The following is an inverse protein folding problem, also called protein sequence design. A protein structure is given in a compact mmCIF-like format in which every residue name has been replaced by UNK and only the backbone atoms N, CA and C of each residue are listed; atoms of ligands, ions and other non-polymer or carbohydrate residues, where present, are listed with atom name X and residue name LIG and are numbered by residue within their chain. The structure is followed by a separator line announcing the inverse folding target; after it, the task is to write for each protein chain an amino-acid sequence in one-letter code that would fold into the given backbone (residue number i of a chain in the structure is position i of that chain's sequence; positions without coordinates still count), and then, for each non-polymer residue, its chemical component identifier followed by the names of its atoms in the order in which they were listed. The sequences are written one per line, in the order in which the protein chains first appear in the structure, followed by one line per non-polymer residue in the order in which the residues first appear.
data_IF_796505212882
#
_entry.id   IF_796505212882
#
_cell.length_a   1.000
_cell.length_b   1.000
_cell.length_c   1.000
_cell.angle_alpha   90.00
_cell.angle_beta   90.00
_cell.angle_gamma   90.00
#
_symmetry.space_group_name_H-M   'P 1'
#
loop_
_entity.id
_entity.type
_entity.pdbx_description
1 polymer ?
#
# COMPACT_ATOMS: atom_id res chain seq x y z
N UNK A 1 -24.28 -48.34 67.27
CA UNK A 1 -23.13 -48.74 67.63
C UNK A 1 -22.68 -48.84 65.54
N UNK A 2 -23.43 -47.82 64.74
CA UNK A 2 -22.08 -47.04 63.80
C UNK A 2 -21.32 -47.42 63.30
N UNK A 3 -21.58 -47.06 62.16
CA UNK A 3 -20.39 -46.39 61.54
C UNK A 3 -20.77 -45.91 60.21
N UNK A 4 -20.91 -44.72 59.29
CA UNK A 4 -21.15 -44.17 58.47
C UNK A 4 -20.16 -43.85 57.12
N UNK A 5 -20.01 -44.95 56.24
CA UNK A 5 -18.78 -44.82 55.06
C UNK A 5 -19.58 -43.84 54.05
N UNK A 6 -18.99 -42.79 54.48
CA UNK A 6 -19.40 -41.95 52.64
C UNK A 6 -18.32 -41.79 51.71
N UNK A 7 -18.87 -42.01 50.57
CA UNK A 7 -17.88 -41.88 49.55
C UNK A 7 -17.51 -39.96 49.37
N UNK A 8 -15.72 -40.41 49.05
CA UNK A 8 -15.32 -39.44 48.57
C UNK A 8 -15.33 -38.41 47.09
N UNK A 9 -16.01 -37.72 47.31
CA UNK A 9 -16.31 -36.66 45.67
C UNK A 9 -15.10 -36.15 45.43
N UNK A 10 -14.73 -36.26 44.30
CA UNK A 10 -13.22 -35.49 43.45
C UNK A 10 -13.51 -34.52 43.71
N UNK A 11 -12.21 -33.62 44.18
CA UNK A 11 -11.93 -32.09 44.34
C UNK A 11 -12.19 -31.47 43.28
N UNK A 12 -12.62 -30.54 42.73
CA UNK A 12 -13.08 -29.39 42.21
C UNK A 12 -11.61 -28.55 41.43
N UNK A 13 -10.87 -29.08 40.94
CA UNK A 13 -10.08 -28.49 39.91
C UNK A 13 -10.41 -26.86 39.39
N UNK A 14 -10.82 -25.83 40.35
CA UNK A 14 -10.54 -24.55 39.56
C UNK A 14 -9.21 -24.45 39.17
N UNK A 15 -9.09 -24.05 37.82
CA UNK A 15 -8.39 -23.84 37.08
C UNK A 15 -8.20 -22.53 37.03
N UNK A 16 -7.42 -21.62 37.69
CA UNK A 16 -7.06 -20.41 37.88
C UNK A 16 -6.30 -19.80 36.70
N UNK A 17 -7.30 -18.68 35.91
CA UNK A 17 -6.50 -17.51 34.64
C UNK A 17 -5.21 -17.40 34.89
N UNK A 18 -4.17 -18.38 33.90
CA UNK A 18 -2.58 -17.47 34.13
C UNK A 18 -2.71 -16.14 34.79
N UNK A 19 -1.90 -15.92 35.78
CA UNK A 19 -1.22 -14.53 36.26
C UNK A 19 -0.85 -13.81 35.15
N UNK A 20 -1.28 -11.86 34.93
CA UNK A 20 -0.88 -11.36 34.02
C UNK A 20 0.85 -11.01 33.76
N UNK A 21 1.17 -10.21 32.48
CA UNK A 21 2.43 -10.31 32.62
C UNK A 21 2.83 -9.07 33.57
N UNK A 22 4.07 -8.94 33.96
CA UNK A 22 4.48 -7.98 34.63
C UNK A 22 4.22 -6.54 34.54
N UNK A 23 3.84 -5.82 35.08
CA UNK A 23 3.94 -4.44 34.29
C UNK A 23 5.21 -3.77 34.49
N UNK A 24 5.37 -2.66 33.02
CA UNK A 24 7.03 -2.82 33.03
C UNK A 24 7.26 -1.75 33.87
N UNK A 25 8.51 -1.56 34.39
CA UNK A 25 9.34 -0.78 35.69
C UNK A 25 8.35 0.94 35.46
N UNK A 26 7.89 1.32 36.44
CA UNK A 26 7.63 2.88 37.14
C UNK A 26 8.49 3.47 36.72
N UNK A 27 8.79 4.03 36.03
CA UNK A 27 9.77 5.42 35.60
C UNK A 27 9.63 6.04 37.13
N UNK A 28 10.66 5.96 37.84
CA UNK A 28 10.60 6.55 39.14
C UNK A 28 11.57 7.94 38.89
N UNK A 29 10.79 8.97 39.21
CA UNK A 29 11.19 10.41 38.58
C UNK A 29 11.73 10.78 39.49
N UNK A 30 12.85 10.09 39.88
CA UNK A 30 13.65 10.41 41.07
C UNK A 30 13.93 12.08 40.88
N UNK A 31 13.22 12.66 41.42
CA UNK A 31 12.78 14.59 41.37
C UNK A 31 13.89 15.02 42.73
N UNK A 32 15.64 14.89 42.18
CA UNK A 32 16.06 15.61 42.95
C UNK A 32 15.54 17.36 43.27
N UNK A 33 15.48 17.63 44.25
CA UNK A 33 15.16 19.32 44.40
C UNK A 33 15.66 20.34 43.55
N UNK A 34 15.03 21.45 42.94
CA UNK A 34 15.52 21.97 41.80
C UNK A 34 16.76 23.22 42.50
N UNK A 35 17.74 23.18 41.70
CA UNK A 35 18.66 24.13 42.05
C UNK A 35 18.50 25.60 41.53
N UNK A 36 18.58 26.58 42.15
CA UNK A 36 18.06 28.02 42.30
C UNK A 36 18.32 27.86 40.08
N UNK A 37 17.61 28.15 39.46
CA UNK A 37 17.66 28.27 38.16
C UNK A 37 18.35 29.51 37.75
N UNK A 38 19.40 29.63 37.00
CA UNK A 38 19.19 30.94 36.44
C UNK A 38 18.56 31.29 35.75
N UNK A 39 18.21 32.13 35.25
CA UNK A 39 17.24 32.59 34.12
C UNK A 39 17.31 32.00 32.95
N UNK A 40 15.88 30.74 32.55
CA UNK A 40 16.39 29.78 31.49
C UNK A 40 16.64 30.42 30.49
N UNK A 41 17.80 30.00 29.71
CA UNK A 41 18.06 30.02 28.70
C UNK A 41 17.44 30.21 27.27
N UNK A 42 17.24 31.28 27.47
CA UNK A 42 15.82 31.03 25.85
C UNK A 42 16.68 30.17 25.23
N UNK A 43 15.27 29.67 24.66
CA UNK A 43 15.66 28.88 23.58
C UNK A 43 15.70 29.60 21.97
N UNK A 44 16.89 28.91 21.25
CA UNK A 44 16.77 29.46 19.92
C UNK A 44 15.94 29.33 19.15
N UNK A 45 14.94 28.34 19.31
CA UNK A 45 13.57 28.53 18.52
C UNK A 45 12.54 29.75 19.35
N UNK A 46 12.76 29.95 20.20
CA UNK A 46 11.78 31.40 20.36
C UNK A 46 12.55 32.39 20.21
N UNK A 47 13.80 32.51 19.91
CA UNK A 47 14.71 33.64 19.42
C UNK A 47 14.35 34.05 18.15
N UNK A 48 14.51 32.82 17.30
CA UNK A 48 14.06 32.50 16.16
C UNK A 48 12.85 32.79 15.58
N UNK A 49 11.80 32.28 16.35
CA UNK A 49 9.96 32.63 15.96
C UNK A 49 10.34 34.36 16.50
N UNK A 50 10.91 35.05 17.32
CA UNK A 50 10.55 36.69 17.58
C UNK A 50 11.44 37.24 16.68
N UNK A 51 12.33 36.63 15.93
CA UNK A 51 13.14 37.17 14.85
C UNK A 51 11.99 36.99 13.31
N UNK A 52 11.11 36.65 13.16
CA UNK A 52 10.25 36.03 12.42
C UNK A 52 9.05 37.74 12.61
N UNK A 53 8.75 38.02 10.76
CA UNK A 53 7.89 39.18 10.43
C UNK A 53 6.92 38.74 10.93
N UNK A 54 6.10 39.88 11.49
CA UNK A 54 4.69 39.89 11.81
C UNK A 54 3.73 39.31 10.26
N UNK A 55 2.94 38.57 10.89
CA UNK A 55 2.55 37.71 9.59
C UNK A 55 3.06 36.72 9.01
N UNK A 56 4.01 35.97 9.45
CA UNK A 56 4.93 35.03 9.00
C UNK A 56 3.85 33.08 9.06
N UNK A 57 3.27 33.72 10.44
CA UNK A 57 2.23 32.31 11.19
C UNK A 57 0.99 32.90 10.14
N UNK A 58 0.46 33.86 9.61
CA UNK A 58 -0.58 33.82 8.87
C UNK A 58 -0.98 33.85 7.31
N UNK A 59 0.89 33.44 6.90
CA UNK A 59 1.57 33.82 5.40
C UNK A 59 0.68 32.03 5.00
N UNK A 60 0.06 32.25 4.45
CA UNK A 60 -0.12 30.38 3.28
C UNK A 60 0.41 30.44 2.50
N UNK A 61 1.25 29.75 2.61
CA UNK A 61 1.99 29.28 1.62
C UNK A 61 1.48 29.11 0.33
N UNK A 62 1.67 29.71 -0.68
CA UNK A 62 1.21 29.46 -2.06
C UNK A 62 0.83 28.77 -2.59
N UNK A 63 0.48 27.77 -2.55
CA UNK A 63 -0.32 26.32 -2.79
C UNK A 63 0.81 25.82 -4.33
N UNK A 64 1.76 25.03 -4.06
CA UNK A 64 2.48 25.27 -5.46
C UNK A 64 1.62 24.20 -6.30
N UNK A 65 2.12 24.72 -7.18
CA UNK A 65 1.32 24.26 -8.82
C UNK A 65 1.46 22.64 -8.75
N UNK A 66 0.74 21.43 -8.85
CA UNK A 66 0.71 20.45 -8.40
C UNK A 66 0.91 20.06 -10.12
N UNK A 67 2.25 19.12 -10.13
CA UNK A 67 2.43 18.59 -11.16
C UNK A 67 2.64 17.40 -10.89
N UNK A 68 2.49 16.32 -11.90
CA UNK A 68 2.58 14.98 -11.53
C UNK A 68 3.60 14.90 -11.49
N UNK A 69 4.32 13.83 -10.78
CA UNK A 69 5.77 13.30 -11.22
C UNK A 69 5.52 11.79 -11.39
N UNK A 70 6.01 11.30 -12.86
CA UNK A 70 6.13 10.53 -13.73
C UNK A 70 6.42 9.68 -12.95
N UNK A 71 6.18 8.66 -12.43
CA UNK A 71 6.52 7.06 -11.71
C UNK A 71 6.56 6.03 -12.62
N UNK A 72 7.62 5.25 -12.30
CA UNK A 72 7.64 3.96 -12.97
C UNK A 72 6.91 2.68 -12.09
N UNK A 73 5.59 2.19 -12.66
CA UNK A 73 5.08 1.16 -12.70
C UNK A 73 5.17 -0.32 -12.64
N UNK A 74 5.47 -0.98 -11.84
CA UNK A 74 5.74 -2.88 -12.25
C UNK A 74 4.87 -3.52 -12.14
N UNK A 75 4.23 -4.54 -13.12
CA UNK A 75 3.66 -5.28 -13.42
C UNK A 75 3.98 -7.05 -13.68
N UNK A 76 3.38 -7.81 -12.75
CA UNK A 76 3.69 -9.23 -13.04
C UNK A 76 2.57 -10.02 -12.98
N UNK A 77 1.34 -9.41 -13.26
CA UNK A 77 0.27 -10.22 -13.94
C UNK A 77 -0.37 -9.89 -14.99
N UNK A 78 -1.95 -9.81 -15.08
CA UNK A 78 -2.84 -9.40 -16.27
C UNK A 78 -2.00 -7.94 -17.13
N UNK A 79 -1.78 -7.38 -16.32
CA UNK A 79 -1.26 -5.90 -16.40
C UNK A 79 0.45 -5.92 -17.41
N UNK A 80 0.21 -7.22 -17.64
CA UNK A 80 1.85 -7.45 -18.20
C UNK A 80 1.41 -7.11 -19.75
N UNK A 81 0.42 -7.43 -20.26
CA UNK A 81 -0.31 -7.40 -21.51
C UNK A 81 -0.38 -6.12 -22.04
N UNK A 82 0.05 -5.61 -23.28
CA UNK A 82 -0.78 -4.45 -23.45
C UNK A 82 -1.78 -3.88 -23.80
N UNK A 83 -2.83 -4.52 -24.25
CA UNK A 83 -3.98 -4.91 -24.64
C UNK A 83 -4.93 -4.18 -23.47
N UNK A 84 -4.24 -5.22 -23.00
CA UNK A 84 -5.30 -5.51 -21.16
C UNK A 84 -4.84 -3.85 -20.71
N UNK A 85 -3.37 -3.43 -20.62
CA UNK A 85 -3.50 -2.11 -20.06
C UNK A 85 -3.72 -1.03 -20.59
N UNK A 86 -4.11 -1.24 -22.01
CA UNK A 86 -4.36 -0.16 -23.08
C UNK A 86 -5.62 0.19 -22.36
N UNK A 87 -6.76 -1.20 -22.73
CA UNK A 87 -8.11 -0.67 -22.25
C UNK A 87 -8.57 -0.30 -20.57
N UNK A 88 -7.72 -0.61 -19.66
CA UNK A 88 -7.65 -0.42 -18.15
C UNK A 88 -7.25 1.07 -18.43
N UNK A 89 -6.50 1.84 -18.71
CA UNK A 89 -6.02 2.97 -18.81
C UNK A 89 -6.98 3.60 -19.93
N UNK A 90 -7.57 3.03 -20.89
CA UNK A 90 -8.21 3.63 -21.97
C UNK A 90 -7.34 5.05 -22.71
N UNK A 91 -6.09 4.33 -22.91
CA UNK A 91 -5.41 4.80 -24.35
C UNK A 91 -5.35 4.61 -25.45
N UNK A 92 -5.37 5.68 -26.33
CA UNK A 92 -5.95 5.52 -27.98
C UNK A 92 -4.58 4.81 -28.54
N UNK A 93 -3.82 4.50 -28.15
CA UNK A 93 -2.29 3.85 -29.02
C UNK A 93 -1.99 2.72 -27.66
N UNK A 94 -1.88 1.30 -28.08
CA UNK A 94 -0.97 0.03 -27.00
C UNK A 94 0.29 1.15 -26.62
N UNK A 95 0.05 0.97 -25.46
CA UNK A 95 0.93 1.46 -24.23
C UNK A 95 3.04 0.53 -24.31
N UNK A 96 4.08 1.24 -24.37
CA UNK A 96 4.76 0.48 -24.18
C UNK A 96 5.73 0.22 -23.14
N UNK A 97 5.43 -1.14 -22.87
CA UNK A 97 5.80 -1.64 -21.36
C UNK A 97 7.47 -2.08 -21.82
N UNK A 98 8.05 -2.16 -20.59
CA UNK A 98 9.96 -2.26 -20.61
C UNK A 98 9.97 -3.84 -19.73
N UNK A 99 10.44 -4.55 -20.46
CA UNK A 99 10.52 -5.76 -19.58
C UNK A 99 11.85 -5.57 -18.24
N UNK A 100 10.91 -5.60 -17.17
CA UNK A 100 12.09 -5.65 -16.03
C UNK A 100 11.88 -6.78 -14.57
N UNK A 101 12.94 -6.83 -14.34
CA UNK A 101 12.56 -7.63 -12.89
C UNK A 101 12.56 -6.60 -11.20
N UNK A 102 11.97 -7.46 -10.34
CA UNK A 102 12.52 -6.90 -8.93
C UNK A 102 13.01 -8.11 -8.04
N UNK A 103 13.58 -7.71 -7.13
CA UNK A 103 13.98 -8.71 -6.01
C UNK A 103 13.26 -8.88 -4.74
N UNK A 104 13.72 -9.49 -3.86
CA UNK A 104 12.62 -9.62 -2.57
C UNK A 104 11.23 -10.16 -2.58
N UNK A 105 10.66 -10.23 -3.70
CA UNK A 105 9.62 -10.78 -3.78
C UNK A 105 9.59 -12.11 -4.32
N UNK A 106 8.32 -13.13 -4.29
CA UNK A 106 7.66 -13.97 -4.81
C UNK A 106 6.16 -14.11 -5.10
N UNK A 107 6.17 -14.93 -6.15
CA UNK A 107 4.45 -15.02 -6.78
C UNK A 107 3.62 -16.02 -6.03
N UNK A 108 2.64 -15.64 -5.03
CA UNK A 108 1.98 -16.94 -4.56
C UNK A 108 0.58 -17.14 -5.17
N UNK A 109 -0.34 -18.33 -5.69
CA UNK A 109 -1.31 -17.90 -6.19
C UNK A 109 -2.34 -17.71 -5.05
N UNK A 110 -3.30 -16.38 -5.49
CA UNK A 110 -4.63 -16.55 -4.74
C UNK A 110 -5.97 -17.16 -5.39
N UNK A 111 -6.15 -18.15 -5.61
CA UNK A 111 -7.32 -18.42 -6.45
C UNK A 111 -6.54 -18.97 -8.20
N UNK A 112 -6.97 -18.50 -8.70
CA UNK A 112 -6.94 -18.04 -10.14
C UNK A 112 -6.02 -16.73 -10.61
N UNK A 113 -5.63 -15.94 -9.51
CA UNK A 113 -4.71 -14.86 -9.75
C UNK A 113 -3.50 -14.90 -8.95
N UNK A 114 -2.36 -14.15 -9.74
CA UNK A 114 -0.98 -13.95 -9.07
C UNK A 114 -1.46 -13.10 -7.50
N UNK A 115 -0.42 -13.28 -6.80
CA UNK A 115 -0.28 -12.38 -5.58
C UNK A 115 1.03 -12.08 -5.34
N UNK A 116 1.54 -10.61 -5.48
CA UNK A 116 3.25 -10.48 -5.16
C UNK A 116 3.27 -10.51 -3.50
N UNK A 117 4.09 -11.27 -3.43
CA UNK A 117 4.34 -11.13 -1.60
C UNK A 117 5.82 -11.17 -0.76
N UNK A 118 6.09 -10.59 -0.10
CA UNK A 118 7.45 -10.88 0.52
C UNK A 118 8.31 -12.04 0.60
N UNK A 119 9.36 -11.92 0.19
CA UNK A 119 10.10 -13.46 0.05
C UNK A 119 11.53 -13.06 0.31
N UNK A 120 12.56 -13.90 0.65
CA UNK A 120 13.85 -13.54 0.99
C UNK A 120 14.54 -12.90 0.01
N UNK A 121 15.37 -12.09 0.59
CA UNK A 121 16.81 -11.35 0.10
C UNK A 121 16.79 -12.16 -1.18
N UNK A 122 17.08 -11.64 -2.67
CA UNK A 122 17.57 -12.42 -3.56
C UNK A 122 16.49 -12.94 -4.49
N UNK A 123 15.20 -13.42 -3.92
CA UNK A 123 14.32 -13.82 -5.17
C UNK A 123 13.94 -13.00 -5.63
N UNK A 124 13.50 -13.52 -7.41
CA UNK A 124 12.96 -12.74 -8.34
C UNK A 124 11.90 -12.65 -8.86
N UNK A 125 11.24 -11.60 -8.68
CA UNK A 125 10.39 -11.82 -10.00
C UNK A 125 10.34 -10.79 -11.39
N UNK A 126 9.73 -11.48 -12.16
CA UNK A 126 9.96 -10.89 -13.62
C UNK A 126 8.57 -10.19 -13.98
N UNK A 127 8.93 -9.62 -14.97
CA UNK A 127 7.68 -8.83 -15.15
C UNK A 127 8.02 -7.34 -16.51
N UNK A 128 6.85 -6.39 -16.28
CA UNK A 128 7.25 -5.40 -17.09
C UNK A 128 7.03 -4.14 -16.77
N UNK A 129 7.63 -3.02 -16.66
CA UNK A 129 7.40 -1.80 -16.21
C UNK A 129 6.56 -0.83 -17.03
N UNK A 130 5.75 0.20 -16.48
CA UNK A 130 4.93 1.00 -17.74
C UNK A 130 5.19 2.54 -16.60
N UNK A 131 5.87 3.47 -17.33
CA UNK A 131 5.66 5.14 -16.77
C UNK A 131 4.23 5.50 -16.95
N UNK A 132 3.96 5.61 -15.94
CA UNK A 132 2.81 6.52 -15.60
C UNK A 132 2.76 7.50 -15.71
N UNK A 133 2.29 8.32 -15.91
CA UNK A 133 2.57 9.70 -16.76
C UNK A 133 1.24 11.31 -15.76
N UNK A 134 0.35 10.24 -15.60
CA UNK A 134 -0.91 11.38 -15.04
C UNK A 134 -1.47 10.41 -13.65
N UNK A 135 -2.43 11.06 -13.23
CA UNK A 135 -3.25 11.21 -11.87
C UNK A 135 -4.10 10.43 -12.13
N UNK A 136 -4.86 10.41 -13.47
CA UNK A 136 -5.67 9.59 -13.84
C UNK A 136 -5.37 8.08 -14.49
N UNK A 137 -4.52 8.20 -15.23
CA UNK A 137 -3.90 6.73 -15.35
C UNK A 137 -3.40 5.57 -13.88
N UNK A 138 -2.98 6.68 -12.59
CA UNK A 138 -2.71 6.33 -11.89
C UNK A 138 -3.82 5.80 -10.84
N UNK A 139 -5.25 6.62 -11.16
CA UNK A 139 -6.20 6.22 -10.54
C UNK A 139 -7.00 5.14 -11.06
N UNK A 140 -7.37 4.85 -12.50
CA UNK A 140 -7.38 3.71 -13.18
C UNK A 140 -7.22 2.64 -13.08
N UNK A 141 -5.45 2.59 -12.99
CA UNK A 141 -4.90 1.11 -12.15
C UNK A 141 -5.20 0.78 -10.82
N UNK A 142 -5.06 1.29 -9.78
CA UNK A 142 -5.78 1.74 -8.28
C UNK A 142 -7.25 1.26 -8.30
N UNK A 143 -8.30 1.30 -9.45
CA UNK A 143 -9.10 0.52 -9.37
C UNK A 143 -9.71 -0.12 -10.10
N UNK A 144 -8.56 -0.81 -10.82
CA UNK A 144 -8.87 -2.09 -11.38
C UNK A 144 -8.10 -3.21 -10.98
N UNK A 145 -7.40 -3.00 -9.71
CA UNK A 145 -6.44 -3.55 -9.01
C UNK A 145 -7.36 -3.96 -8.14
N UNK A 146 -8.65 -3.45 -7.35
CA UNK A 146 -9.19 -3.52 -6.36
C UNK A 146 -8.77 -3.20 -5.07
N UNK A 147 -9.30 -3.63 -3.94
CA UNK A 147 -8.86 -3.89 -2.44
C UNK A 147 -7.96 -5.21 -2.08
N UNK A 148 -7.63 -5.91 -3.04
CA UNK A 148 -6.52 -6.71 -2.82
C UNK A 148 -5.37 -6.99 -3.03
N UNK A 149 -4.73 -5.43 -3.37
CA UNK A 149 -3.51 -4.96 -3.56
C UNK A 149 -3.38 -3.40 -2.76
N UNK A 150 -1.76 -3.40 -2.33
CA UNK A 150 -1.23 -2.14 -1.78
C UNK A 150 -0.58 -1.07 -2.65
N UNK A 151 0.15 -0.19 -3.12
CA UNK A 151 0.42 0.29 -3.72
C UNK A 151 2.20 0.70 -2.67
N UNK A 152 3.23 -0.49 -3.13
CA UNK A 152 4.27 -0.33 -2.43
C UNK A 152 5.68 0.09 -3.60
N UNK A 153 6.56 0.62 -2.87
CA UNK A 153 7.33 1.08 -3.21
C UNK A 153 8.69 0.07 -3.59
N UNK A 154 9.00 -0.33 -4.93
CA UNK A 154 10.26 -0.99 -5.41
C UNK A 154 11.16 -0.06 -5.94
N UNK A 155 12.37 -1.41 -6.17
CA UNK A 155 13.47 -0.88 -7.10
C UNK A 155 13.26 -2.18 -8.43
N UNK A 156 13.20 -0.98 -9.43
CA UNK A 156 12.86 -1.85 -10.83
C UNK A 156 14.16 -1.79 -11.64
N UNK A 157 14.64 -3.00 -12.41
CA UNK A 157 15.49 -3.17 -12.93
C UNK A 157 15.68 -3.22 -14.23
N UNK A 158 15.71 -2.51 -14.95
CA UNK A 158 15.18 -3.02 -17.02
C UNK A 158 16.07 -4.67 -17.42
N UNK A 159 15.59 -4.96 -18.21
CA UNK A 159 16.00 -6.25 -18.51
C UNK A 159 15.97 -5.81 -20.48
N UNK A 160 15.78 -4.79 -20.69
CA UNK A 160 15.64 -4.14 -22.38
C UNK A 160 17.17 -4.11 -22.57
N UNK A 161 18.00 -3.76 -21.45
CA UNK A 161 19.62 -3.06 -22.07
C UNK A 161 20.40 -4.41 -21.96
N UNK A 162 20.47 -4.72 -23.42
CA UNK A 162 21.56 -5.61 -24.35
C UNK A 162 22.48 -6.41 -22.94
N UNK A 163 22.08 -7.71 -23.35
CA UNK A 163 23.25 -8.54 -23.47
C UNK A 163 24.34 -7.70 -24.13
N UNK A 164 25.56 -8.46 -23.50
CA UNK A 164 26.78 -8.13 -24.50
C UNK A 164 26.77 -8.91 -25.91
N UNK A 165 27.64 -8.89 -26.87
CA UNK A 165 27.33 -9.27 -27.75
C UNK A 165 27.94 -11.08 -27.17
N UNK A 166 28.52 -11.23 -26.54
CA UNK A 166 27.96 -12.08 -25.80
C UNK A 166 27.36 -13.18 -24.91
N UNK A 167 26.11 -12.32 -25.17
CA UNK A 167 24.91 -12.80 -24.24
C UNK A 167 24.98 -13.03 -23.10
N UNK A 168 25.79 -12.25 -22.21
CA UNK A 168 26.20 -11.86 -21.00
C UNK A 168 24.83 -10.65 -20.60
N UNK A 169 23.96 -10.64 -20.04
CA UNK A 169 22.97 -9.81 -19.45
C UNK A 169 23.70 -8.54 -18.90
N UNK A 170 24.07 -7.40 -19.03
CA UNK A 170 24.55 -6.96 -18.47
C UNK A 170 23.42 -6.02 -17.24
N UNK A 171 22.81 -6.36 -15.90
CA UNK A 171 22.37 -5.63 -15.05
C UNK A 171 22.70 -4.64 -15.05
N UNK A 172 22.02 -3.13 -15.21
CA UNK A 172 22.04 -1.66 -14.96
C UNK A 172 22.22 -1.99 -13.34
N UNK A 173 23.32 -2.09 -12.92
CA UNK A 173 23.46 -1.58 -11.42
C UNK A 173 22.98 -0.73 -10.44
N UNK A 174 22.38 0.11 -11.32
CA UNK A 174 21.55 1.19 -10.97
C UNK A 174 19.98 0.95 -11.37
N UNK A 175 19.27 0.56 -10.07
CA UNK A 175 17.75 0.35 -10.40
C UNK A 175 17.16 1.68 -10.44
N UNK A 176 15.93 1.80 -11.20
CA UNK A 176 14.62 2.99 -11.38
C UNK A 176 13.80 2.56 -10.16
N UNK A 177 13.25 3.64 -8.97
CA UNK A 177 12.55 3.99 -7.94
C UNK A 177 11.32 4.24 -8.65
N UNK A 178 10.46 2.79 -8.16
CA UNK A 178 8.98 3.17 -8.81
C UNK A 178 7.95 2.33 -7.93
N UNK A 179 6.86 1.68 -8.24
CA UNK A 179 6.20 1.14 -7.60
C UNK A 179 5.21 -0.26 -8.44
N UNK A 180 4.65 -0.89 -6.94
CA UNK A 180 4.35 -2.41 -7.78
C UNK A 180 3.02 -2.48 -7.01
N UNK A 181 2.21 -3.62 -7.22
CA UNK A 181 0.90 -3.76 -6.47
C UNK A 181 1.52 -4.93 -5.43
N UNK A 182 1.26 -4.94 -3.53
CA UNK A 182 1.30 -5.79 -2.94
C UNK A 182 0.38 -6.19 -2.61
N UNK A 183 0.07 -7.72 -2.70
CA UNK A 183 -0.57 -8.56 -1.99
C UNK A 183 -1.47 -7.91 -0.30
N UNK A 184 -2.64 -7.42 -0.45
CA UNK A 184 -3.05 -6.55 0.83
C UNK A 184 -3.10 -7.03 2.34
N UNK A 185 -3.61 -8.07 1.76
CA UNK A 185 -4.17 -9.65 2.80
C UNK A 185 -2.87 -10.54 3.46
N UNK A 186 -3.57 -11.79 4.31
CA UNK A 186 -2.56 -12.43 5.50
C UNK A 186 -1.77 -13.12 3.88
N UNK A 187 -0.84 -13.06 3.65
CA UNK A 187 0.71 -13.16 3.06
C UNK A 187 0.92 -14.78 3.76
N UNK A 188 1.34 -15.31 4.80
CA UNK A 188 0.93 -16.20 5.35
C UNK A 188 -0.34 -17.10 5.15
N UNK A 189 -0.95 -16.65 4.99
CA UNK A 189 -2.64 -17.70 4.61
C UNK A 189 -2.14 -18.06 2.95
N UNK A 190 -1.70 -17.47 2.44
CA UNK A 190 -1.71 -17.69 0.84
C UNK A 190 -0.72 -18.21 0.64
N UNK A 191 0.36 -18.21 1.19
CA UNK A 191 1.45 -19.57 1.86
C UNK A 191 1.12 -20.96 2.09
N UNK A 192 0.06 -20.50 2.66
CA UNK A 192 0.08 -22.27 3.88
C UNK A 192 -1.66 -22.51 2.62
N UNK A 193 -1.75 -21.96 1.55
CA UNK A 193 -2.67 -22.25 0.71
C UNK A 193 -4.04 -22.51 1.17
N UNK A 194 -4.57 -21.63 2.24
CA UNK A 194 -5.77 -21.42 2.96
C UNK A 194 -6.46 -20.03 1.97
N UNK A 195 -7.11 -20.76 1.42
CA UNK A 195 -8.15 -19.95 0.45
C UNK A 195 -9.25 -19.58 1.40
N UNK A 196 -10.03 -17.80 1.76
CA UNK A 196 -11.11 -17.78 2.27
C UNK A 196 -11.67 -16.88 1.44
N UNK A 197 -13.06 -16.96 0.85
CA UNK A 197 -13.86 -16.95 0.01
C UNK A 197 -14.62 -15.17 0.27
N UNK A 198 -14.99 -15.27 1.53
CA UNK A 198 -15.29 -14.29 2.12
C UNK A 198 -14.42 -12.87 2.16
N UNK A 199 -12.54 -13.02 2.43
CA UNK A 199 -11.70 -12.18 2.67
C UNK A 199 -11.69 -11.80 0.90
N UNK A 200 -11.56 -13.09 0.01
CA UNK A 200 -12.22 -12.61 -1.53
C UNK A 200 -13.13 -11.43 -1.89
N UNK A 201 -14.37 -11.53 -1.32
CA UNK A 201 -15.82 -10.89 -1.96
C UNK A 201 -15.56 -9.27 -1.31
N UNK A 202 -14.69 -9.24 -0.27
CA UNK A 202 -14.55 -8.32 0.40
C UNK A 202 -13.27 -7.66 -0.60
N UNK A 203 -11.99 -8.15 -0.59
CA UNK A 203 -10.87 -7.41 -1.02
C UNK A 203 -11.21 -7.39 -2.86
N UNK A 204 -12.28 -8.19 -3.69
CA UNK A 204 -12.15 -7.32 -4.47
C UNK A 204 -13.40 -6.34 -5.03
N UNK A 205 -13.94 -5.72 -3.65
CA UNK A 205 -14.41 -4.20 -3.89
C UNK A 205 -13.45 -2.92 -4.01
N UNK A 206 -13.89 -1.79 -4.39
CA UNK A 206 -13.21 -0.93 -4.55
C UNK A 206 -12.99 0.04 -3.13
N UNK A 207 -11.51 0.46 -2.91
CA UNK A 207 -11.59 1.35 -2.32
C UNK A 207 -10.16 2.72 -2.42
N UNK A 208 -10.03 3.30 -2.88
CA UNK A 208 -9.32 4.05 -3.16
C UNK A 208 -8.09 4.86 -2.70
N UNK A 209 -6.66 4.54 -3.29
CA UNK A 209 -5.39 5.33 -2.62
C UNK A 209 -5.86 5.98 -1.04
N UNK A 210 -5.10 6.62 -0.03
CA UNK A 210 -5.09 7.10 1.30
C UNK A 210 -5.35 8.67 0.45
N UNK A 211 -4.44 9.25 -0.32
CA UNK A 211 -4.19 10.09 -0.89
C UNK A 211 -5.12 10.94 -1.40
N UNK A 212 -6.42 10.21 -1.74
CA UNK A 212 -7.31 10.32 -2.32
C UNK A 212 -8.87 10.44 -1.97
N UNK A 213 -8.82 9.61 -0.68
CA UNK A 213 -9.70 9.26 0.37
C UNK A 213 -10.83 10.70 0.46
N UNK A 214 -9.54 11.75 0.87
CA UNK A 214 -10.16 13.19 1.57
C UNK A 214 -9.79 14.44 0.62
N UNK A 215 -9.89 13.99 -0.94
CA UNK A 215 -10.47 14.65 -1.97
C UNK A 215 -11.17 14.58 -2.50
N UNK A 216 -11.91 13.91 -2.58
CA UNK A 216 -12.81 12.86 -4.13
C UNK A 216 -14.75 14.07 -4.07
N UNK A 217 -14.63 14.70 -3.01
CA UNK A 217 -15.87 15.66 -2.82
C UNK A 217 -17.21 16.05 -4.21
N UNK A 218 -16.02 16.33 -5.24
CA UNK A 218 -16.33 16.99 -6.55
C UNK A 218 -15.97 16.22 -7.55
N UNK A 219 -14.80 15.03 -7.65
CA UNK A 219 -14.35 14.32 -8.96
C UNK A 219 -15.37 12.95 -8.98
N UNK A 220 -15.37 12.64 -8.17
CA UNK A 220 -16.03 11.22 -8.00
C UNK A 220 -17.49 11.54 -8.18
N UNK A 221 -18.63 12.88 -8.45
CA UNK A 221 -19.78 12.77 -8.53
C UNK A 221 -19.94 13.24 -10.43
N UNK A 222 -18.36 13.67 -10.73
CA UNK A 222 -19.04 14.01 -12.32
C UNK A 222 -18.46 12.95 -13.43
N UNK A 223 -17.73 11.79 -12.84
CA UNK A 223 -17.37 10.40 -13.40
C UNK A 223 -18.86 9.65 -13.27
N UNK A 224 -19.24 9.78 -11.80
CA UNK A 224 -20.62 8.88 -11.98
C UNK A 224 -21.77 9.75 -12.69
N UNK A 225 -22.15 10.93 -12.96
CA UNK A 225 -22.59 11.42 -14.04
C UNK A 225 -22.32 10.90 -15.19
N UNK A 226 -20.98 10.74 -16.15
CA UNK A 226 -20.66 10.88 -17.24
C UNK A 226 -20.59 9.04 -17.61
N UNK A 227 -20.79 8.74 -16.85
CA UNK A 227 -21.03 6.89 -16.81
C UNK A 227 -22.95 6.88 -17.27
N UNK A 228 -23.91 7.34 -16.61
CA UNK A 228 -25.23 7.45 -16.66
C UNK A 228 -25.39 8.08 -17.87
N UNK A 229 -25.07 9.28 -18.67
CA UNK A 229 -25.28 9.92 -19.13
C UNK A 229 -24.62 8.64 -20.83
N UNK A 230 -23.82 8.19 -20.91
CA UNK A 230 -23.13 7.51 -22.08
C UNK A 230 -24.43 6.10 -22.30
N UNK A 231 -24.82 5.44 -21.12
CA UNK A 231 -25.77 4.34 -21.23
C UNK A 231 -27.14 4.97 -21.74
N UNK A 232 -27.67 6.13 -21.47
CA UNK A 232 -29.16 6.74 -22.00
C UNK A 232 -28.93 7.46 -23.06
N UNK A 233 -27.61 7.43 -23.82
CA UNK A 233 -27.31 7.60 -25.28
C UNK A 233 -27.74 6.42 -26.00
N UNK A 234 -26.70 5.19 -25.96
CA UNK A 234 -26.95 4.22 -26.59
C UNK A 234 -28.44 3.29 -26.50
N UNK A 235 -29.22 4.19 -25.29
CA UNK A 235 -31.03 3.57 -25.86
C UNK A 235 -31.48 4.24 -26.45
N UNK A 236 -31.01 5.72 -26.94
CA UNK A 236 -31.66 6.49 -27.71
C UNK A 236 -31.60 6.26 -29.35
N UNK A 237 -29.92 5.35 -29.52
CA UNK A 237 -29.53 5.07 -31.12
C UNK A 237 -30.11 3.88 -31.84
N UNK A 238 -30.95 3.03 -30.67
CA UNK A 238 -31.30 1.68 -30.90
C UNK A 238 -32.99 1.57 -31.74
N UNK A 239 -33.68 2.65 -32.25
CA UNK A 239 -34.53 3.03 -32.77
C UNK A 239 -35.11 3.60 -33.97
N UNK A 240 -33.85 4.00 -35.02
CA UNK A 240 -34.74 4.64 -36.09
C UNK A 240 -33.45 3.97 -37.25
#
# INVERSE_FOLDING_TARGET
MSDSGGAPTPPNITRGAPPPPPLPPQLVSARSPPQPAGPPKRSPYLEKLASMPEGYLLQRPKPRSYTYESTYYFFYGTLTKPDILQGVLGLDSEPVLRPAKIYGYELAKWGQYNALIDSKPGTVVTGHAYMVRSVEEEYKLAYYETNAYTLEPCAIYFTDGGGGADGEQHEDDNPTYGRTFQYAGDAQALKDGRFDWALWETQMGARLPPKWRNRGGKVAQELDEAVVDVEEIEREGAEA
#
